data_IF_973219680113
#
_entry.id   IF_973219680113
#
_cell.length_a   1.000
_cell.length_b   1.000
_cell.length_c   1.000
_cell.angle_alpha   90.00
_cell.angle_beta   90.00
_cell.angle_gamma   90.00
#
_symmetry.space_group_name_H-M   'P 1'
#
loop_
_entity.id
_entity.type
_entity.pdbx_description
1 polymer ?
#
# COMPACT_ATOMS: atom_id res chain seq x y z
N UNK A 1 1.94 0.61 18.68
CA UNK A 1 2.66 0.26 17.76
C UNK A 1 1.20 -0.01 16.85
N UNK A 2 0.89 -0.59 15.87
CA UNK A 2 -0.11 -0.58 15.33
C UNK A 2 -0.37 -2.63 14.75
N UNK A 3 -1.63 -2.80 15.65
CA UNK A 3 -1.54 -4.15 15.94
C UNK A 3 -2.09 -4.79 14.49
N UNK A 4 -1.44 -5.54 13.64
CA UNK A 4 -1.99 -6.18 12.38
C UNK A 4 -2.70 -7.46 12.45
N UNK A 5 -2.58 -8.29 13.56
CA UNK A 5 -2.14 -9.90 13.83
C UNK A 5 -3.44 -10.52 13.32
N UNK A 6 -4.57 -9.82 12.86
CA UNK A 6 -6.06 -9.65 12.67
C UNK A 6 -6.08 -9.76 11.16
N UNK A 7 -4.92 -9.13 10.53
CA UNK A 7 -4.76 -9.07 9.26
C UNK A 7 -4.72 -10.32 8.34
N UNK A 8 -4.85 -10.68 7.29
CA UNK A 8 -4.85 -12.20 6.53
C UNK A 8 -4.98 -11.43 5.11
N UNK A 9 -4.57 -11.96 4.23
CA UNK A 9 -4.07 -12.23 2.58
C UNK A 9 -5.50 -12.66 1.89
N UNK A 10 -6.06 -11.52 1.20
CA UNK A 10 -6.97 -11.90 0.21
C UNK A 10 -7.09 -11.60 -1.62
N UNK A 11 -7.60 -12.91 -1.61
CA UNK A 11 -6.76 -12.77 -3.54
C UNK A 11 -7.74 -11.73 -4.11
N UNK A 12 -7.50 -11.06 -4.88
CA UNK A 12 -7.55 -9.60 -5.40
C UNK A 12 -8.95 -9.54 -6.55
N UNK A 13 -9.11 -10.74 -7.08
CA UNK A 13 -10.23 -11.21 -7.97
C UNK A 13 -11.35 -11.41 -7.10
N UNK A 14 -11.68 -11.31 -5.98
CA UNK A 14 -12.45 -10.92 -5.37
C UNK A 14 -12.83 -9.72 -5.37
N UNK A 15 -12.35 -8.95 -5.96
CA UNK A 15 -12.21 -7.36 -5.64
C UNK A 15 -12.46 -6.25 -7.18
N UNK A 16 -12.17 -7.49 -8.53
CA UNK A 16 -12.36 -6.66 -9.63
C UNK A 16 -13.64 -5.99 -9.86
N UNK A 17 -14.82 -6.40 -9.46
CA UNK A 17 -16.03 -5.71 -9.99
C UNK A 17 -16.34 -4.43 -9.03
N UNK A 18 -15.09 -4.33 -8.03
CA UNK A 18 -15.74 -3.31 -7.17
C UNK A 18 -15.68 -1.66 -7.87
N UNK A 19 -15.67 -0.82 -7.12
CA UNK A 19 -15.39 0.49 -7.63
C UNK A 19 -14.78 1.16 -6.29
N UNK A 20 -13.46 1.70 -6.74
CA UNK A 20 -12.32 2.48 -5.45
C UNK A 20 -11.93 3.61 -5.97
N UNK A 21 -11.80 4.57 -5.32
CA UNK A 21 -11.20 5.74 -5.67
C UNK A 21 -9.31 5.72 -5.57
N UNK A 22 -9.31 4.66 -5.42
CA UNK A 22 -7.32 4.42 -5.09
C UNK A 22 -7.37 3.02 -5.27
N UNK A 23 -6.65 2.77 -6.25
CA UNK A 23 -5.93 1.03 -6.17
C UNK A 23 -3.81 1.62 -6.08
N UNK A 24 -3.58 1.34 -5.48
CA UNK A 24 -2.22 1.31 -5.14
C UNK A 24 -1.79 0.39 -5.10
N UNK A 25 -0.76 0.13 -6.17
CA UNK A 25 0.43 -0.82 -6.13
C UNK A 25 1.39 -0.73 -5.14
N UNK A 26 2.20 -1.79 -4.65
CA UNK A 26 3.30 -1.82 -3.77
C UNK A 26 4.43 -2.51 -4.27
N UNK A 27 4.33 -3.17 -4.90
CA UNK A 27 6.04 -3.53 -5.39
C UNK A 27 5.63 -3.92 -7.49
N UNK A 28 6.19 -4.34 -7.62
CA UNK A 28 6.57 -4.63 -9.15
C UNK A 28 5.57 -5.96 -9.65
N UNK A 29 5.97 -7.16 -8.85
CA UNK A 29 5.28 -8.41 -8.67
C UNK A 29 3.53 -7.79 -8.73
N UNK A 30 3.17 -6.79 -7.90
CA UNK A 30 1.99 -6.60 -7.51
C UNK A 30 1.75 -5.92 -8.69
N UNK A 31 2.31 -5.00 -9.26
CA UNK A 31 1.92 -4.30 -10.70
C UNK A 31 1.77 -5.51 -11.91
N UNK A 32 2.30 -6.01 -11.81
CA UNK A 32 2.47 -7.25 -13.65
C UNK A 32 1.11 -7.80 -13.03
N UNK A 33 0.95 -8.66 -12.16
CA UNK A 33 -0.21 -9.51 -11.68
C UNK A 33 -1.63 -9.09 -11.31
N UNK A 34 -2.20 -7.36 -11.29
CA UNK A 34 -2.53 -6.81 -10.87
C UNK A 34 -3.39 -7.49 -11.92
N UNK A 35 -5.21 -7.94 -11.94
CA UNK A 35 -5.94 -8.23 -12.90
C UNK A 35 -6.40 -6.47 -13.54
N UNK A 36 -7.24 -6.51 -14.29
CA UNK A 36 -7.95 -5.67 -14.83
C UNK A 36 -9.29 -5.08 -13.92
N UNK A 37 -9.34 -4.42 -13.15
CA UNK A 37 -10.40 -4.01 -12.47
C UNK A 37 -11.48 -3.54 -13.68
N UNK A 38 -12.58 -4.06 -13.27
CA UNK A 38 -14.03 -4.00 -14.36
C UNK A 38 -14.54 -2.97 -13.69
N UNK A 39 -14.69 -2.89 -12.51
CA UNK A 39 -15.42 -1.61 -11.24
C UNK A 39 -14.72 -0.35 -11.64
N UNK A 40 -15.70 0.60 -11.91
CA UNK A 40 -14.64 1.89 -11.74
C UNK A 40 -13.75 2.41 -10.30
N UNK A 41 -12.47 2.82 -11.07
CA UNK A 41 -11.40 2.75 -10.50
C UNK A 41 -10.82 4.74 -11.11
N UNK A 42 -10.86 5.78 -10.14
CA UNK A 42 -10.87 6.83 -9.91
C UNK A 42 -9.24 7.18 -10.67
N UNK A 43 -8.19 6.47 -9.67
CA UNK A 43 -6.91 6.80 -9.20
C UNK A 43 -6.01 5.50 -9.44
N UNK A 44 -4.96 5.06 -10.35
CA UNK A 44 -4.41 3.87 -10.28
C UNK A 44 -2.93 4.64 -9.90
N UNK A 45 -2.32 3.97 -8.75
CA UNK A 45 -1.25 4.56 -8.47
C UNK A 45 -0.52 3.34 -8.15
N UNK A 46 1.26 4.04 -7.79
CA UNK A 46 2.10 3.13 -8.12
C UNK A 46 3.50 3.44 -7.03
N UNK A 47 3.42 3.13 -6.36
CA UNK A 47 4.51 3.28 -4.73
C UNK A 47 5.03 2.01 -4.29
N UNK A 48 6.42 1.79 -5.15
CA UNK A 48 7.66 0.97 -4.90
C UNK A 48 8.37 0.78 -4.11
N UNK A 49 8.07 -0.62 -3.23
CA UNK A 49 8.91 -0.83 -1.96
C UNK A 49 9.23 -2.48 -2.09
N UNK A 50 10.98 -2.29 -1.45
CA UNK A 50 11.23 -3.74 -1.67
C UNK A 50 10.86 -4.81 -0.82
N UNK A 51 10.79 -5.94 -1.60
CA UNK A 51 10.41 -6.97 -0.40
C UNK A 51 11.30 -7.29 0.55
N UNK A 52 10.88 -7.14 1.61
CA UNK A 52 11.83 -7.39 3.13
C UNK A 52 12.04 -8.85 3.33
N UNK A 53 11.16 -9.80 2.12
CA UNK A 53 10.84 -11.19 2.46
C UNK A 53 12.62 -11.96 2.09
N UNK A 54 12.89 -11.48 1.17
CA UNK A 54 14.35 -11.67 -0.16
C UNK A 54 15.27 -11.21 0.96
N UNK A 55 15.32 -10.61 2.39
CA UNK A 55 16.55 -10.67 3.44
C UNK A 55 17.10 -11.66 3.92
N UNK A 56 18.21 -11.89 3.77
CA UNK A 56 19.02 -12.72 4.10
C UNK A 56 19.98 -12.49 5.44
N UNK A 57 20.32 -12.78 6.16
CA UNK A 57 21.33 -12.83 7.29
C UNK A 57 20.75 -13.34 8.57
N UNK A 58 21.66 -13.04 9.84
CA UNK A 58 21.27 -13.00 11.11
C UNK A 58 19.79 -12.49 11.44
N UNK A 59 19.06 -13.16 12.20
CA UNK A 59 17.63 -12.51 12.93
C UNK A 59 17.19 -10.61 13.09
N UNK A 60 18.57 -10.49 13.26
CA UNK A 60 18.89 -9.10 13.61
C UNK A 60 18.89 -8.34 12.27
N UNK A 61 20.03 -8.93 11.29
CA UNK A 61 19.99 -8.13 10.13
C UNK A 61 18.67 -8.17 9.29
N UNK A 62 17.47 -9.52 9.12
CA UNK A 62 16.39 -9.30 8.26
C UNK A 62 15.84 -8.81 9.31
N UNK A 63 15.41 -8.75 10.86
CA UNK A 63 14.44 -7.46 11.58
C UNK A 63 15.41 -5.83 11.22
N UNK A 64 16.25 -5.84 10.86
CA UNK A 64 16.40 -4.27 10.56
C UNK A 64 15.68 -3.75 8.83
N UNK A 65 15.81 -4.91 8.29
CA UNK A 65 15.38 -4.41 6.78
C UNK A 65 13.93 -4.46 7.09
N UNK A 66 13.45 -5.14 7.90
CA UNK A 66 11.38 -5.25 7.64
C UNK A 66 11.12 -4.02 8.51
N UNK A 67 12.13 -3.31 9.80
CA UNK A 67 11.83 -2.07 10.38
C UNK A 67 12.00 -0.62 9.21
N UNK A 68 13.12 -0.81 8.46
CA UNK A 68 13.54 0.01 7.37
C UNK A 68 12.12 -0.10 6.33
N UNK A 69 11.78 -1.07 6.09
CA UNK A 69 10.64 -1.07 4.96
C UNK A 69 9.02 -0.37 5.72
N UNK A 70 9.12 -0.99 6.83
CA UNK A 70 7.93 -0.30 7.35
C UNK A 70 8.07 0.79 7.62
N UNK A 71 9.37 1.51 8.09
CA UNK A 71 9.20 3.12 8.44
C UNK A 71 9.14 3.77 6.54
N UNK A 72 9.74 3.26 5.67
CA UNK A 72 9.54 3.76 4.44
C UNK A 72 7.99 4.16 3.90
N UNK A 73 7.46 2.61 4.22
CA UNK A 73 5.98 2.52 3.67
C UNK A 73 5.05 3.60 4.80
N UNK A 74 5.45 3.83 6.22
CA UNK A 74 4.51 4.86 6.86
C UNK A 74 5.27 6.54 5.95
N UNK A 75 6.08 6.44 5.86
CA UNK A 75 6.39 7.79 5.14
C UNK A 75 6.14 8.23 3.68
N UNK A 76 5.68 7.19 3.15
CA UNK A 76 5.28 7.30 1.62
C UNK A 76 3.77 7.69 1.63
N UNK A 77 2.76 6.50 2.39
CA UNK A 77 1.44 6.93 2.38
C UNK A 77 1.27 7.98 3.75
N UNK A 78 2.08 8.76 4.66
CA UNK A 78 1.93 9.94 5.29
C UNK A 78 2.05 10.99 3.92
N UNK A 79 3.09 10.85 3.17
CA UNK A 79 2.77 11.92 2.40
C UNK A 79 1.68 12.13 0.81
N UNK A 80 1.38 10.96 1.30
CA UNK A 80 0.57 10.48 -0.03
C UNK A 80 -0.79 10.90 0.84
N UNK A 81 -0.84 10.68 1.95
CA UNK A 81 -2.29 11.16 2.43
C UNK A 81 -2.63 12.76 2.52
N UNK A 82 -1.20 13.27 2.81
CA UNK A 82 -1.39 14.79 2.98
C UNK A 82 -1.44 15.28 1.46
N UNK A 83 -0.71 14.94 0.67
CA UNK A 83 -1.03 15.60 -0.86
C UNK A 83 -2.15 15.36 -1.64
N UNK A 84 -2.70 13.90 -1.43
CA UNK A 84 -3.74 14.12 -2.33
C UNK A 84 -5.24 13.58 -1.83
N UNK A 85 -5.30 13.66 -0.21
CA UNK A 85 -6.81 13.18 0.52
C UNK A 85 -6.48 14.72 1.68
N UNK A 86 -5.79 14.54 2.10
CA UNK A 86 -6.25 16.67 3.21
C UNK A 86 -6.29 17.21 2.85
N UNK A 87 -5.77 17.40 1.61
CA UNK A 87 -6.02 18.89 0.86
C UNK A 87 -7.19 19.06 -0.10
N UNK A 88 -8.02 17.52 -0.32
CA UNK A 88 -9.25 17.36 -1.25
C UNK A 88 -10.20 16.81 -0.15
N UNK A 89 -10.11 17.46 1.26
CA UNK A 89 -11.23 17.41 2.00
C UNK A 89 -11.95 18.70 1.75
N UNK A 90 -13.30 18.87 1.56
CA UNK A 90 -14.42 19.90 1.89
C UNK A 90 -13.83 20.45 3.42
N UNK A 91 -13.25 21.74 2.96
CA UNK A 91 -13.39 22.07 4.10
C UNK A 91 -14.42 22.49 4.96
N UNK A 92 -14.91 22.08 6.10
CA UNK A 92 -16.17 22.06 6.91
C UNK A 92 -16.16 23.72 6.98
N UNK A 93 -17.16 24.32 6.07
CA UNK A 93 -17.42 25.94 6.43
C UNK A 93 -17.96 25.84 7.88
N UNK A 94 -17.72 27.02 8.16
CA UNK A 94 -18.53 27.52 9.55
C UNK A 94 -19.39 27.75 8.99
#
# INVERSE_FOLDING_TARGET
GIDISKGYPKPVDDFVNESFDYVITVCDGAREVCPVFTGNVKHRLHIDFEDPAGATGSEVEVLAVFRKIRDKIKTEFSSFYKKNILNNLPRMHE
#
